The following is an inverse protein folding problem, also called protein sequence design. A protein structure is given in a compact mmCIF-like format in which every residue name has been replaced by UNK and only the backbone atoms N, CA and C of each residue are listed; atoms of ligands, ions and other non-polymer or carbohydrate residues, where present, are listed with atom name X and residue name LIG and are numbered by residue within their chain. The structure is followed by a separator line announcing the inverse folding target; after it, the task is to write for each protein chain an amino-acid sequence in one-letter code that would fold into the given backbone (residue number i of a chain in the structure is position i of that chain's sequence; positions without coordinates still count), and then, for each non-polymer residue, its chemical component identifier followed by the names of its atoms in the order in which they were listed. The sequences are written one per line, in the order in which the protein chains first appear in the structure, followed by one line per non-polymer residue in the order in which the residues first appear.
data_IF_307953921512
#
_entry.id   IF_307953921512
#
_cell.length_a   1.000
_cell.length_b   1.000
_cell.length_c   1.000
_cell.angle_alpha   90.00
_cell.angle_beta   90.00
_cell.angle_gamma   90.00
#
_symmetry.space_group_name_H-M   'P 1'
#
loop_
_entity.id
_entity.type
_entity.pdbx_description
1 polymer ?
#
# COMPACT_ATOMS: atom_id res chain seq x y z
N UNK A 1 -6.59 29.15 3.44
CA UNK A 1 -6.36 28.31 4.31
C UNK A 1 -7.68 28.09 5.25
N UNK A 2 -8.02 29.41 5.54
CA UNK A 2 -9.30 29.50 6.60
C UNK A 2 -9.95 28.76 5.96
N UNK A 3 -10.91 29.34 4.93
CA UNK A 3 -12.14 28.69 4.09
C UNK A 3 -12.05 27.39 4.00
N UNK A 4 -10.66 26.95 3.38
CA UNK A 4 -10.08 24.93 3.37
C UNK A 4 -10.31 24.61 4.46
N UNK A 5 -9.64 24.74 5.82
CA UNK A 5 -10.27 24.18 6.99
C UNK A 5 -11.73 24.19 7.32
N UNK A 6 -12.67 25.28 7.28
CA UNK A 6 -13.96 25.29 7.39
C UNK A 6 -14.48 24.12 6.77
N UNK A 7 -14.66 23.77 5.39
CA UNK A 7 -14.95 23.23 4.68
C UNK A 7 -14.92 21.52 5.18
N UNK A 8 -13.66 21.66 5.52
CA UNK A 8 -12.81 20.11 6.46
C UNK A 8 -13.25 19.69 7.60
N UNK A 9 -14.06 21.11 7.85
CA UNK A 9 -14.80 20.58 9.44
C UNK A 9 -16.33 19.79 9.56
N UNK A 10 -16.81 20.74 8.90
CA UNK A 10 -18.00 20.25 8.28
C UNK A 10 -18.21 18.79 7.38
N UNK A 11 -17.36 18.86 6.61
CA UNK A 11 -16.94 17.28 5.85
C UNK A 11 -16.77 15.93 7.17
N UNK A 12 -15.97 16.69 7.91
CA UNK A 12 -15.55 15.15 9.06
C UNK A 12 -16.73 15.48 9.92
N UNK A 13 -17.46 16.35 10.23
CA UNK A 13 -19.15 16.31 11.09
C UNK A 13 -20.10 15.05 10.38
N UNK A 14 -19.66 15.04 9.11
CA UNK A 14 -20.83 14.01 8.20
C UNK A 14 -20.20 13.06 8.27
N UNK A 15 -18.61 12.61 8.31
CA UNK A 15 -18.28 11.50 8.77
C UNK A 15 -18.27 10.86 10.12
N UNK A 16 -18.39 11.49 11.13
CA UNK A 16 -19.16 11.56 12.32
C UNK A 16 -20.33 10.89 12.74
N UNK A 17 -21.31 11.44 11.80
CA UNK A 17 -22.74 11.32 11.27
C UNK A 17 -22.93 9.88 10.67
N UNK A 18 -21.86 9.56 9.88
CA UNK A 18 -22.02 8.42 9.57
C UNK A 18 -21.48 7.17 10.34
N UNK A 19 -20.21 7.89 10.76
CA UNK A 19 -20.07 6.90 12.20
C UNK A 19 -21.23 6.13 12.99
N UNK A 20 -21.54 7.68 13.51
CA UNK A 20 -22.52 7.51 14.78
C UNK A 20 -23.84 6.77 13.94
N UNK A 21 -24.10 6.19 12.77
CA UNK A 21 -25.37 5.07 12.26
C UNK A 21 -24.81 3.90 12.03
N UNK A 22 -23.13 3.99 12.37
CA UNK A 22 -22.63 2.60 12.19
C UNK A 22 -21.95 2.24 11.61
N UNK A 23 -22.28 3.09 10.53
CA UNK A 23 -21.20 2.61 9.52
C UNK A 23 -19.59 2.80 9.10
N UNK A 24 -18.91 2.17 8.89
CA UNK A 24 -17.62 1.83 9.28
C UNK A 24 -16.73 2.94 8.74
N UNK A 25 -16.10 3.82 9.50
CA UNK A 25 -15.73 5.34 8.81
C UNK A 25 -13.99 5.11 9.37
N UNK A 26 -13.78 5.52 8.66
CA UNK A 26 -12.22 5.71 9.13
C UNK A 26 -11.30 7.15 8.24
N UNK A 27 -10.46 7.26 8.42
CA UNK A 27 -8.71 8.47 8.12
C UNK A 27 -8.23 7.54 7.78
N UNK A 28 -7.73 8.22 6.35
CA UNK A 28 -6.81 7.51 5.49
C UNK A 28 -5.91 8.34 5.00
N UNK A 29 -5.40 8.95 6.18
CA UNK A 29 -3.75 9.38 6.48
C UNK A 29 -3.68 10.82 5.59
N UNK A 30 -4.51 11.74 5.15
CA UNK A 30 -4.12 12.63 4.79
C UNK A 30 -4.78 13.68 6.06
N UNK A 31 -4.56 13.85 7.33
CA UNK A 31 -4.91 14.41 8.63
C UNK A 31 -5.86 15.30 8.50
N UNK A 32 -6.77 15.01 7.87
CA UNK A 32 -8.14 15.70 8.18
C UNK A 32 -8.91 15.99 9.61
N UNK A 33 -9.02 15.01 10.37
CA UNK A 33 -9.17 15.03 11.54
C UNK A 33 -8.38 16.08 11.95
N UNK A 34 -7.47 16.22 12.19
CA UNK A 34 -6.79 17.53 12.95
C UNK A 34 -6.97 18.70 12.24
N UNK A 35 -7.00 18.87 10.81
CA UNK A 35 -7.78 20.15 10.32
C UNK A 35 -9.06 20.96 11.25
N UNK A 36 -10.21 19.50 11.25
CA UNK A 36 -11.16 19.77 12.27
C UNK A 36 -10.86 20.17 13.39
N UNK A 37 -10.08 18.95 14.39
CA UNK A 37 -10.11 19.30 15.54
C UNK A 37 -9.72 21.41 16.10
N UNK A 38 -8.76 21.68 15.03
CA UNK A 38 -8.20 23.27 14.90
C UNK A 38 -9.78 23.81 14.97
N UNK A 39 -10.86 23.47 14.07
CA UNK A 39 -11.48 24.26 13.69
C UNK A 39 -12.72 24.18 14.64
N UNK A 40 -12.94 23.48 15.90
CA UNK A 40 -13.84 23.45 16.93
C UNK A 40 -14.33 21.74 17.12
N UNK A 41 -13.88 21.09 15.81
CA UNK A 41 -15.27 19.80 16.02
C UNK A 41 -14.02 18.92 17.05
N UNK A 42 -14.67 19.18 18.07
CA UNK A 42 -14.20 18.51 19.54
C UNK A 42 -13.93 16.84 19.37
N UNK A 43 -15.13 16.40 18.83
CA UNK A 43 -14.48 14.79 18.38
C UNK A 43 -14.73 14.48 17.13
N UNK A 44 -13.58 15.30 16.12
CA UNK A 44 -12.89 14.75 15.14
C UNK A 44 -11.78 13.04 15.01
N UNK A 45 -12.19 12.57 16.49
CA UNK A 45 -11.29 12.00 16.27
C UNK A 45 -12.08 10.25 17.11
N UNK A 46 -13.08 10.41 17.32
CA UNK A 46 -13.65 9.98 17.61
C UNK A 46 -13.90 8.08 16.45
N UNK A 47 -13.46 8.47 15.19
CA UNK A 47 -13.40 7.57 14.21
C UNK A 47 -11.74 7.19 13.78
N UNK A 48 -11.14 5.55 13.89
CA UNK A 48 -9.82 6.05 13.93
C UNK A 48 -9.29 6.02 12.64
N UNK A 49 -7.75 6.17 12.98
CA UNK A 49 -7.22 6.02 10.97
C UNK A 49 -7.01 4.56 10.86
N UNK A 50 -6.80 4.60 9.94
CA UNK A 50 -6.78 3.02 8.78
C UNK A 50 -5.57 2.37 8.97
N UNK A 51 -4.65 2.99 9.77
CA UNK A 51 -3.49 1.46 9.91
C UNK A 51 -3.75 1.17 11.22
N UNK A 52 -4.14 1.94 12.66
CA UNK A 52 -4.20 1.33 13.59
C UNK A 52 -5.54 0.47 13.20
N UNK A 53 -6.75 0.85 12.71
CA UNK A 53 -7.43 0.17 12.44
C UNK A 53 -7.52 -1.33 11.94
N UNK A 54 -6.45 -1.75 10.63
CA UNK A 54 -6.65 -2.83 9.58
C UNK A 54 -5.10 -2.68 9.15
N UNK A 55 -4.28 -2.07 9.28
CA UNK A 55 -2.99 -2.27 8.16
C UNK A 55 -1.75 -2.82 9.76
N UNK A 56 -1.87 -2.31 11.16
CA UNK A 56 -1.06 -2.33 11.96
C UNK A 56 -1.08 -3.86 12.24
N UNK A 57 -1.56 -4.80 11.98
CA UNK A 57 -1.75 -6.73 11.99
C UNK A 57 -0.54 -6.95 11.17
N UNK A 58 -0.64 -6.64 9.92
CA UNK A 58 0.15 -6.43 9.08
C UNK A 58 1.13 -6.62 8.91
N UNK A 59 1.94 -5.07 9.29
CA UNK A 59 3.38 -4.33 9.52
C UNK A 59 3.76 -5.10 11.05
N UNK A 60 2.63 -5.80 11.65
CA UNK A 60 3.71 -6.56 12.79
C UNK A 60 3.91 -7.86 12.64
N UNK A 61 3.57 -7.96 11.27
CA UNK A 61 4.36 -9.67 10.71
C UNK A 61 5.41 -9.29 9.52
N UNK A 62 5.62 -7.87 9.16
CA UNK A 62 6.28 -7.36 8.47
C UNK A 62 5.89 -7.07 6.97
N UNK A 63 4.84 -7.22 6.83
CA UNK A 63 4.10 -7.18 5.60
C UNK A 63 3.65 -5.53 5.25
N UNK A 64 4.12 -5.68 4.09
CA UNK A 64 3.99 -3.87 3.32
C UNK A 64 3.46 -4.00 1.93
N UNK A 65 3.78 -2.68 1.67
CA UNK A 65 3.58 -2.56 0.22
C UNK A 65 5.65 -2.62 -0.17
N UNK A 66 5.89 -3.75 -0.92
CA UNK A 66 6.59 -4.07 -1.74
C UNK A 66 6.29 -3.91 -3.33
N UNK A 67 7.11 -3.38 -3.88
CA UNK A 67 7.26 -2.98 -5.08
C UNK A 67 8.21 -3.00 -6.13
N UNK A 68 8.37 -3.90 -7.31
CA UNK A 68 9.70 -3.41 -8.19
C UNK A 68 8.92 -3.11 -9.52
N UNK A 69 10.38 -2.67 -10.46
CA UNK A 69 9.84 -1.72 -12.08
C UNK A 69 10.96 -2.50 -12.49
N UNK A 70 10.33 -2.39 -13.91
CA UNK A 70 11.18 -3.50 -14.98
C UNK A 70 11.22 -2.43 -15.68
N UNK A 71 13.19 -2.19 -15.53
CA UNK A 71 13.92 -0.82 -16.31
C UNK A 71 14.18 -1.29 -17.64
N UNK A 72 13.50 -2.47 -18.06
CA UNK A 72 13.43 -2.78 -19.72
C UNK A 72 11.97 -1.73 -20.49
N UNK A 73 11.34 -1.45 -19.71
CA UNK A 73 10.03 -1.04 -20.28
C UNK A 73 9.36 -2.01 -20.86
N UNK A 74 9.71 -3.24 -20.51
CA UNK A 74 8.77 -3.82 -21.13
C UNK A 74 7.62 -4.69 -20.34
N UNK A 75 6.37 -4.70 -20.77
CA UNK A 75 5.08 -5.73 -19.25
C UNK A 75 5.60 -6.74 -19.51
N UNK A 76 6.52 -7.36 -20.48
CA UNK A 76 6.30 -9.07 -20.35
C UNK A 76 7.57 -9.55 -18.51
N UNK A 77 8.26 -8.57 -18.52
CA UNK A 77 9.09 -8.58 -17.19
C UNK A 77 8.31 -8.93 -16.33
N UNK A 78 7.44 -7.71 -16.08
CA UNK A 78 6.40 -8.15 -15.07
C UNK A 78 5.21 -9.43 -14.72
N UNK A 79 5.27 -9.73 -16.09
CA UNK A 79 3.82 -10.67 -15.91
C UNK A 79 4.88 -11.96 -15.56
N UNK A 80 6.15 -12.01 -16.11
CA UNK A 80 7.15 -13.21 -15.89
C UNK A 80 7.34 -13.61 -14.03
N UNK A 81 7.84 -11.98 -13.87
CA UNK A 81 7.90 -12.00 -12.45
C UNK A 81 6.61 -12.21 -11.53
N UNK A 82 5.42 -11.89 -11.94
CA UNK A 82 4.12 -12.11 -11.50
C UNK A 82 4.14 -13.65 -10.96
N UNK A 83 4.55 -14.59 -12.85
CA UNK A 83 4.79 -15.89 -12.43
C UNK A 83 5.41 -16.71 -11.01
N UNK A 84 6.50 -15.67 -11.12
CA UNK A 84 7.11 -16.27 -10.36
C UNK A 84 6.98 -16.29 -8.90
N UNK A 85 6.30 -14.85 -8.50
CA UNK A 85 5.96 -14.52 -7.37
C UNK A 85 4.93 -15.90 -6.81
N UNK A 86 3.77 -16.24 -7.81
CA UNK A 86 3.09 -17.24 -7.50
C UNK A 86 3.83 -18.58 -7.25
N UNK A 87 4.71 -19.10 -7.67
CA UNK A 87 5.58 -20.17 -7.88
C UNK A 87 6.44 -20.03 -6.53
N UNK A 88 6.54 -18.93 -6.48
CA UNK A 88 7.62 -19.05 -4.70
C UNK A 88 6.31 -19.40 -3.73
N UNK A 89 5.27 -18.22 -3.62
CA UNK A 89 4.34 -17.94 -2.69
C UNK A 89 3.26 -18.98 -3.11
N UNK A 90 3.07 -20.20 -2.83
CA UNK A 90 1.86 -21.10 -3.83
C UNK A 90 0.55 -20.87 -3.19
N UNK A 91 0.81 -21.10 -1.64
CA UNK A 91 -0.23 -21.00 -0.77
C UNK A 91 -1.19 -19.79 -0.26
N UNK A 92 -0.82 -18.87 -0.74
CA UNK A 92 -1.67 -17.49 -1.03
C UNK A 92 -2.45 -17.24 -1.86
N UNK A 93 -3.59 -17.82 -1.38
CA UNK A 93 -5.20 -17.45 -2.80
C UNK A 93 -5.12 -15.80 -2.79
N UNK A 94 -4.95 -14.93 -1.89
CA UNK A 94 -5.22 -13.53 -1.99
C UNK A 94 -4.38 -12.69 -2.68
N UNK A 95 -3.13 -13.37 -2.41
CA UNK A 95 -1.85 -13.22 -3.10
C UNK A 95 -1.98 -13.40 -4.66
N UNK A 96 -2.32 -14.11 -5.17
CA UNK A 96 -2.67 -14.76 -6.50
C UNK A 96 -3.82 -14.38 -7.33
N UNK A 97 -4.78 -13.90 -6.92
CA UNK A 97 -5.83 -13.59 -6.92
C UNK A 97 -5.74 -11.54 -6.96
N UNK A 98 -5.37 -10.83 -6.33
CA UNK A 98 -4.53 -9.85 -5.96
C UNK A 98 -3.53 -9.65 -7.61
N UNK A 99 -2.63 -10.64 -8.05
CA UNK A 99 -1.91 -10.75 -9.21
C UNK A 99 -3.02 -10.93 -10.85
N UNK A 100 -3.65 -11.83 -10.17
CA UNK A 100 -4.71 -11.72 -11.55
C UNK A 100 -5.34 -10.32 -11.53
N UNK A 101 -5.86 -10.09 -10.74
CA UNK A 101 -6.73 -8.79 -11.16
C UNK A 101 -5.98 -7.40 -11.49
N UNK A 102 -4.66 -7.56 -10.80
CA UNK A 102 -3.35 -6.01 -11.03
C UNK A 102 -3.41 -6.80 -12.30
N UNK A 103 -3.13 -7.42 -13.09
CA UNK A 103 -2.84 -8.29 -14.66
C UNK A 103 -3.96 -7.21 -15.20
N UNK A 104 -5.54 -7.45 -15.33
CA UNK A 104 -6.58 -7.22 -15.64
C UNK A 104 -7.12 -5.37 -15.46
N UNK A 105 -7.01 -5.40 -14.48
CA UNK A 105 -7.37 -3.76 -14.07
C UNK A 105 -6.39 -2.50 -13.86
N UNK A 106 -5.28 -3.08 -13.79
CA UNK A 106 -4.10 -2.21 -13.47
C UNK A 106 -3.60 -1.62 -14.97
N UNK A 107 -3.63 -0.58 -15.74
CA UNK A 107 -2.85 -0.20 -16.86
C UNK A 107 -1.39 0.09 -16.22
N UNK A 108 -0.27 -0.10 -17.07
CA UNK A 108 1.13 0.55 -16.36
C UNK A 108 1.10 2.47 -16.87
N UNK A 109 1.93 2.65 -16.07
CA UNK A 109 2.14 4.13 -16.46
C UNK A 109 3.67 4.59 -16.22
N UNK A 110 3.97 4.69 -17.26
CA UNK A 110 5.75 4.50 -17.42
C UNK A 110 5.63 3.84 -17.65
N UNK A 111 7.10 3.49 -16.92
CA UNK A 111 8.24 1.92 -16.89
C UNK A 111 7.24 0.85 -15.97
N UNK A 112 6.89 -0.33 -16.43
CA UNK A 112 5.89 -1.45 -16.09
C UNK A 112 6.47 -1.78 -14.24
N UNK A 113 5.49 -1.93 -13.45
CA UNK A 113 5.52 -1.62 -12.00
C UNK A 113 5.02 -2.57 -11.78
N UNK A 114 5.19 -3.29 -10.71
CA UNK A 114 3.93 -3.96 -9.65
C UNK A 114 4.12 -3.90 -8.48
N UNK A 115 3.02 -3.95 -7.65
CA UNK A 115 3.17 -4.01 -6.11
C UNK A 115 2.27 -5.01 -5.91
N UNK A 116 3.20 -5.42 -4.83
CA UNK A 116 2.67 -6.66 -3.81
C UNK A 116 2.50 -6.79 -2.36
N UNK A 117 1.80 -6.50 -1.50
CA UNK A 117 2.12 -7.12 -0.32
C UNK A 117 2.46 -8.22 0.29
N UNK A 118 3.98 -8.30 0.59
CA UNK A 118 4.62 -9.27 0.96
C UNK A 118 5.47 -9.11 2.26
N UNK A 119 5.70 -10.13 3.29
CA UNK A 119 6.03 -9.99 4.70
C UNK A 119 7.44 -10.30 4.22
N UNK A 120 7.80 -10.16 5.80
CA UNK A 120 9.55 -10.27 6.03
C UNK A 120 10.40 -11.70 5.40
N UNK A 121 9.34 -12.69 4.88
CA UNK A 121 10.22 -13.88 5.00
C UNK A 121 10.07 -13.96 3.49
N UNK A 122 9.67 -13.14 2.42
CA UNK A 122 9.24 -13.48 1.06
C UNK A 122 9.98 -12.70 0.57
N UNK A 123 10.37 -11.06 1.10
CA UNK A 123 10.89 -10.31 0.54
C UNK A 123 12.06 -10.90 -0.16
N UNK A 124 13.09 -11.34 0.85
CA UNK A 124 14.48 -11.56 0.53
C UNK A 124 14.38 -13.14 -0.28
N UNK A 125 13.46 -13.70 -0.28
CA UNK A 125 13.48 -14.93 -1.53
C UNK A 125 12.96 -14.41 -3.06
N UNK A 126 12.03 -13.33 -2.93
CA UNK A 126 11.60 -12.81 -3.57
C UNK A 126 12.56 -12.18 -4.56
N UNK A 127 13.71 -10.89 -3.85
CA UNK A 127 14.23 -10.44 -4.60
C UNK A 127 15.90 -10.91 -5.19
N UNK A 128 15.83 -11.94 -4.46
CA UNK A 128 17.20 -13.36 -5.21
C UNK A 128 16.59 -13.85 -6.35
N UNK A 129 15.24 -14.55 -6.30
CA UNK A 129 14.68 -15.08 -7.31
C UNK A 129 15.03 -14.14 -8.11
N UNK A 130 13.91 -12.53 -8.12
CA UNK A 130 14.71 -11.65 -9.27
C UNK A 130 15.84 -11.40 -9.60
N UNK A 131 16.78 -11.15 -9.25
CA UNK A 131 18.16 -10.77 -9.49
C UNK A 131 18.40 -12.30 -10.20
N UNK A 132 18.29 -13.56 -9.52
CA UNK A 132 18.58 -14.74 -10.75
C UNK A 132 18.01 -14.94 -11.88
N UNK A 133 16.46 -14.26 -12.50
CA UNK A 133 15.88 -13.87 -13.56
C UNK A 133 16.57 -13.08 -14.11
N UNK A 134 17.07 -12.13 -14.32
CA UNK A 134 18.21 -11.13 -14.51
C UNK A 134 19.08 -11.79 -15.51
N UNK A 135 19.72 -12.19 -14.15
CA UNK A 135 21.01 -12.93 -14.37
C UNK A 135 20.92 -14.01 -15.40
N UNK A 136 19.90 -14.81 -15.75
CA UNK A 136 19.68 -16.14 -16.62
C UNK A 136 19.21 -15.04 -17.99
N UNK A 137 18.38 -13.90 -18.02
CA UNK A 137 17.94 -13.47 -18.89
C UNK A 137 16.56 -13.69 -19.32
N UNK A 138 15.97 -14.35 -18.27
CA UNK A 138 14.88 -14.69 -18.23
C UNK A 138 13.70 -13.38 -18.26
N UNK A 139 14.30 -11.93 -17.71
CA UNK A 139 13.88 -10.54 -17.24
C UNK A 139 15.16 -10.14 -18.44
N UNK A 140 14.57 -8.47 -19.36
CA UNK A 140 15.47 -8.12 -20.16
C UNK A 140 15.94 -7.06 -19.29
N UNK A 141 16.11 -6.77 -18.09
CA UNK A 141 16.96 -5.67 -17.46
C UNK A 141 16.76 -5.70 -16.38
N UNK A 142 17.43 -5.34 -15.31
CA UNK A 142 17.75 -5.30 -13.91
C UNK A 142 16.19 -3.97 -13.33
N UNK A 143 15.88 -5.13 -11.97
CA UNK A 143 14.65 -4.70 -11.46
C UNK A 143 15.23 -3.96 -10.42
N UNK A 144 14.21 -2.33 -10.20
CA UNK A 144 14.29 -1.66 -9.26
C UNK A 144 13.49 -2.13 -7.83
N UNK A 145 14.08 -2.65 -6.98
CA UNK A 145 13.44 -3.13 -5.70
C UNK A 145 13.37 -1.46 -5.02
N UNK A 146 12.30 -1.02 -4.70
CA UNK A 146 12.06 -0.12 -3.68
C UNK A 146 11.86 0.28 -2.16
N UNK A 147 13.46 0.42 -1.83
CA UNK A 147 13.11 0.17 -0.10
C UNK A 147 12.69 0.86 0.39
N UNK A 148 11.97 0.85 1.40
CA UNK A 148 11.35 1.64 2.24
C UNK A 148 12.68 2.46 2.55
N UNK A 149 12.59 4.13 2.55
CA UNK A 149 13.57 4.85 2.97
C UNK A 149 13.78 4.66 4.35
N UNK A 150 15.01 4.89 4.85
CA UNK A 150 15.74 4.72 6.22
C UNK A 150 14.91 6.03 6.75
N UNK A 151 13.75 5.64 7.53
CA UNK A 151 13.30 7.29 7.96
C UNK A 151 12.11 7.30 8.87
N UNK A 152 11.26 6.49 8.31
CA UNK A 152 9.53 6.50 8.42
C UNK A 152 9.66 5.45 9.95
N UNK A 153 9.77 6.53 11.30
CA UNK A 153 9.37 6.13 12.55
C UNK A 153 7.76 6.16 12.25
N UNK A 154 6.74 5.42 12.75
CA UNK A 154 5.41 5.38 13.38
C UNK A 154 5.79 5.84 14.44
N UNK A 155 5.61 7.80 14.62
CA UNK A 155 5.81 8.31 15.90
C UNK A 155 4.12 7.80 16.64
N UNK A 156 4.90 6.68 17.60
CA UNK A 156 3.30 6.80 18.48
C UNK A 156 2.68 7.74 19.09
N UNK A 157 1.37 8.32 18.41
CA UNK A 157 0.67 9.59 19.03
C UNK A 157 0.41 8.89 20.04
N UNK A 158 0.48 9.12 22.05
CA UNK A 158 0.23 8.81 23.33
C UNK A 158 -0.48 10.29 22.87
#
# INVERSE_FOLDING_TARGET
MQAAKRSMAAHVQAMLAFSKMGVPTFDYGNNIRQMAKEMGVENAFDFPGFVPAYIRPLFCRGIGPFRWVALSGDPQDIYKTDAKVKEIVAEDKHLHHWLDMARERIHFQGLPARICWVGLEWRQKLGLAFNEMVRCGEVSAPHCDWPRPPGFRFRRQS
#
